data_IF_791429177887
#
_entry.id   IF_791429177887
#
_cell.length_a   1.000
_cell.length_b   1.000
_cell.length_c   1.000
_cell.angle_alpha   90.00
_cell.angle_beta   90.00
_cell.angle_gamma   90.00
#
_symmetry.space_group_name_H-M   'P 1'
#
loop_
_entity.id
_entity.type
_entity.pdbx_description
1 polymer ?
#
# COMPACT_ATOMS: atom_id res chain seq x y z
N UNK A 1 9.65 9.37 9.10
CA UNK A 1 10.08 8.41 8.06
C UNK A 1 9.11 8.67 7.50
N UNK A 2 9.32 8.89 5.51
CA UNK A 2 8.34 8.94 4.23
C UNK A 2 8.31 8.08 4.01
N UNK A 3 7.12 7.08 3.79
CA UNK A 3 6.46 6.53 3.02
C UNK A 3 5.47 6.05 2.02
N UNK A 4 5.68 4.83 1.05
CA UNK A 4 4.82 4.81 -0.21
C UNK A 4 3.30 4.58 0.35
N UNK A 5 1.85 4.70 0.17
CA UNK A 5 0.83 4.41 0.40
C UNK A 5 0.15 3.75 -0.18
N UNK A 6 -0.12 2.79 -0.11
CA UNK A 6 -1.23 2.40 -1.56
C UNK A 6 -2.27 1.58 -0.50
N UNK A 7 -3.62 1.31 -1.59
CA UNK A 7 -4.81 0.21 -0.83
C UNK A 7 -4.80 -0.79 -1.92
N UNK A 8 -5.13 -1.73 -1.19
CA UNK A 8 -5.44 -2.84 -2.58
C UNK A 8 -6.47 -3.74 -2.10
N UNK A 9 -6.88 -3.94 -3.56
CA UNK A 9 -8.11 -4.14 -3.85
C UNK A 9 -8.70 -5.58 -3.55
N UNK A 10 -7.53 -6.38 -3.52
CA UNK A 10 -7.79 -7.59 -3.86
C UNK A 10 -7.52 -8.40 -2.11
N UNK A 11 -7.38 -7.23 -1.10
CA UNK A 11 -6.90 -7.75 0.04
C UNK A 11 -5.19 -8.34 0.32
N UNK A 12 -4.66 -8.84 -1.26
CA UNK A 12 -3.07 -9.28 -1.00
C UNK A 12 -2.43 -8.31 -1.02
N UNK A 13 -1.08 -8.40 -0.95
CA UNK A 13 0.04 -7.46 -0.82
C UNK A 13 1.15 -7.88 -0.89
N UNK A 14 2.31 -7.36 -1.37
CA UNK A 14 3.56 -7.56 -1.56
C UNK A 14 4.13 -8.58 -0.81
N UNK A 15 4.55 -9.89 -1.48
CA UNK A 15 5.22 -10.73 0.11
C UNK A 15 6.60 -9.97 0.12
N UNK A 16 7.31 -10.42 1.15
CA UNK A 16 8.80 -10.07 1.34
C UNK A 16 9.60 -11.40 0.94
N UNK A 17 10.28 -10.80 -0.16
CA UNK A 17 11.15 -12.35 -1.07
C UNK A 17 12.66 -12.15 -0.07
N UNK A 18 12.42 -12.80 0.42
CA UNK A 18 13.94 -12.89 1.41
C UNK A 18 14.93 -12.94 0.46
N UNK A 19 14.84 -13.64 -0.78
CA UNK A 19 16.25 -13.90 -1.74
C UNK A 19 16.51 -12.43 -2.23
N UNK A 20 15.99 -11.11 -2.32
CA UNK A 20 16.05 -9.62 -2.36
C UNK A 20 16.30 -8.83 -1.77
N UNK A 21 17.16 -8.76 -0.82
CA UNK A 21 17.77 -7.74 0.26
C UNK A 21 17.05 -6.25 0.76
N UNK A 22 16.63 -6.08 -0.39
CA UNK A 22 15.21 -4.71 -0.53
C UNK A 22 14.14 -5.06 0.80
N UNK A 23 14.44 -4.93 2.04
CA UNK A 23 13.83 -5.07 3.08
C UNK A 23 12.39 -4.20 2.60
N UNK A 24 11.21 -5.06 2.69
CA UNK A 24 9.91 -4.47 2.12
C UNK A 24 9.37 -4.66 3.26
N UNK A 25 8.86 -3.77 4.37
CA UNK A 25 8.43 -3.94 5.53
C UNK A 25 6.53 -3.19 5.29
N UNK A 26 5.94 -4.06 4.46
CA UNK A 26 4.54 -4.04 4.48
C UNK A 26 4.40 -4.43 5.73
N UNK A 27 3.95 -2.65 5.96
CA UNK A 27 1.78 -3.31 6.98
C UNK A 27 1.30 -3.08 6.60
N UNK A 28 0.44 -4.59 6.28
CA UNK A 28 -1.03 -4.34 5.92
C UNK A 28 -1.99 -4.65 7.11
N UNK A 29 -3.15 -2.98 6.77
CA UNK A 29 -4.07 -3.25 7.93
C UNK A 29 -5.60 -3.50 7.27
N UNK A 30 -5.97 -4.39 7.26
CA UNK A 30 -7.38 -4.84 6.85
C UNK A 30 -8.53 -4.08 7.34
N UNK A 31 -9.36 -3.26 6.59
CA UNK A 31 -10.55 -2.23 7.08
C UNK A 31 -11.99 -2.96 6.47
N UNK A 32 -11.46 -3.39 5.27
CA UNK A 32 -13.19 -3.95 4.87
C UNK A 32 -12.57 -5.29 4.33
N UNK A 33 -13.74 -6.41 4.24
CA UNK A 33 -13.49 -8.11 3.28
C UNK A 33 -12.23 -8.24 2.51
N UNK A 34 -12.27 -6.91 1.71
CA UNK A 34 -11.37 -7.23 0.29
C UNK A 34 -10.67 -5.95 0.24
N UNK A 35 -10.74 -4.72 1.08
CA UNK A 35 -10.05 -4.26 1.19
C UNK A 35 -8.51 -3.77 2.23
N UNK A 36 -7.45 -3.85 1.80
CA UNK A 36 -6.64 -2.93 2.96
C UNK A 36 -5.26 -2.14 2.55
N UNK A 37 -5.16 -1.23 3.82
CA UNK A 37 -4.03 -0.33 3.22
C UNK A 37 -2.41 -1.08 3.41
N UNK A 38 -1.81 -0.56 2.65
CA UNK A 38 -0.53 -1.25 2.01
C UNK A 38 0.76 0.16 2.30
N UNK A 39 1.58 0.03 3.44
CA UNK A 39 2.67 0.76 3.86
C UNK A 39 4.11 0.21 3.28
N UNK A 40 4.59 1.20 2.53
CA UNK A 40 5.91 0.62 1.81
C UNK A 40 6.86 1.72 1.94
N UNK A 41 8.48 1.12 2.83
CA UNK A 41 9.29 1.44 2.29
C UNK A 41 9.99 2.46 0.85
N UNK A 42 9.59 1.76 -0.21
CA UNK A 42 10.27 2.08 -1.36
C UNK A 42 8.91 1.80 -2.22
N UNK A 43 8.74 2.29 -3.79
CA UNK A 43 7.92 2.63 -4.70
C UNK A 43 7.38 0.93 -5.11
N UNK A 44 6.24 0.43 -5.09
CA UNK A 44 5.71 -0.71 -5.90
C UNK A 44 6.14 -0.78 -7.42
N UNK A 45 6.78 -1.96 -7.09
CA UNK A 45 6.96 -2.06 -8.92
C UNK A 45 5.83 -2.43 -9.82
N UNK A 46 5.64 -2.47 -10.80
CA UNK A 46 4.40 -2.56 -11.94
C UNK A 46 4.17 -4.23 -12.03
N UNK A 47 5.05 -5.01 -11.34
CA UNK A 47 4.65 -6.49 -11.06
C UNK A 47 3.61 -6.56 -10.01
N UNK A 48 4.19 -5.80 -8.85
CA UNK A 48 3.12 -5.90 -7.32
C UNK A 48 2.06 -5.08 -7.46
N UNK A 49 1.84 -4.22 -8.77
CA UNK A 49 0.92 -3.20 -8.75
C UNK A 49 0.03 -4.02 -9.08
N UNK A 50 0.33 -4.49 -10.25
CA UNK A 50 -0.88 -5.65 -11.09
C UNK A 50 -1.44 -6.98 -9.89
N UNK A 51 0.00 -7.68 -9.21
CA UNK A 51 -0.64 -8.57 -8.58
C UNK A 51 -1.22 -8.33 -7.32
N UNK A 52 -1.46 -7.27 -6.81
CA UNK A 52 -1.73 -7.09 -5.68
C UNK A 52 -3.43 -6.22 -5.95
N UNK A 53 -3.39 -5.83 -7.27
CA UNK A 53 -3.81 -4.53 -7.74
C UNK A 53 -4.09 -3.03 -6.55
N UNK A 54 -3.02 -2.62 -6.32
CA UNK A 54 -2.50 -1.60 -5.62
C UNK A 54 -2.91 -0.26 -6.13
N UNK A 55 -3.64 0.58 -5.40
CA UNK A 55 -3.69 1.79 -5.69
C UNK A 55 -2.80 2.84 -5.14
N UNK A 56 -2.28 3.40 -5.81
CA UNK A 56 -1.55 4.87 -5.00
C UNK A 56 -2.10 5.33 -4.76
N UNK A 57 -1.63 5.86 -3.45
CA UNK A 57 -2.48 7.07 -2.42
C UNK A 57 -1.33 8.14 -1.75
N UNK A 58 -0.44 8.05 -2.11
CA UNK A 58 0.84 8.88 -1.91
C UNK A 58 1.63 8.54 -1.39
N UNK A 59 3.26 9.42 -1.59
CA UNK A 59 4.14 9.78 -0.60
C UNK A 59 4.24 10.23 0.28
N UNK A 60 4.73 10.06 1.68
CA UNK A 60 4.80 10.76 2.85
C UNK A 60 4.53 10.02 4.21
N UNK A 61 4.16 10.89 5.59
CA UNK A 61 3.88 10.46 6.51
C UNK A 61 2.44 10.24 6.35
N UNK A 62 1.84 9.31 7.51
CA UNK A 62 0.47 8.66 7.41
C UNK A 62 -0.65 9.79 7.75
N UNK A 63 -0.69 10.55 8.65
CA UNK A 63 -1.11 11.75 9.28
C UNK A 63 -1.07 13.01 7.72
N UNK A 64 -0.21 12.61 6.70
CA UNK A 64 -0.62 13.95 5.71
C UNK A 64 -2.02 13.85 5.08
N UNK A 65 -2.48 15.40 4.78
CA UNK A 65 -3.82 14.97 4.49
C UNK A 65 -3.93 14.83 2.92
N UNK A 66 -3.44 14.65 1.90
CA UNK A 66 -2.95 14.20 0.83
C UNK A 66 -3.17 12.89 0.58
N UNK A 67 -2.65 12.06 1.74
CA UNK A 67 -2.29 10.69 1.76
C UNK A 67 -4.35 10.50 2.26
N UNK A 68 -4.28 11.14 3.51
CA UNK A 68 -5.56 10.49 3.94
C UNK A 68 -6.69 10.99 3.62
N UNK A 69 -7.16 11.70 2.36
CA UNK A 69 -7.86 12.27 1.58
C UNK A 69 -8.33 10.76 0.34
N UNK A 70 -6.84 10.65 0.11
CA UNK A 70 -7.02 9.55 -1.42
C UNK A 70 -6.96 8.50 -0.35
N UNK A 71 -6.83 8.03 0.48
CA UNK A 71 -7.52 6.67 1.14
C UNK A 71 -8.87 6.53 1.04
N UNK A 72 -9.06 7.56 2.07
CA UNK A 72 -10.84 7.57 2.08
C UNK A 72 -11.24 7.60 1.18
N UNK A 73 -11.23 8.15 -0.59
CA UNK A 73 -11.53 8.30 -2.01
C UNK A 73 -11.62 6.89 -2.51
N UNK A 74 -10.50 5.60 -1.83
CA UNK A 74 -10.51 4.54 -2.28
C UNK A 74 -11.54 3.68 -1.41
N UNK A 75 -11.59 3.83 0.07
CA UNK A 75 -12.26 3.23 0.94
C UNK A 75 -14.29 3.42 1.26
N UNK A 76 -14.12 4.40 0.32
CA UNK A 76 -15.79 4.46 0.32
C UNK A 76 -16.59 3.74 -1.23
N UNK A 77 -15.46 2.87 -2.50
CA UNK A 77 -15.79 2.40 -3.31
C UNK A 77 -16.53 0.90 -3.00
#
# INVERSE_FOLDING_TARGET
MQNYWYVSLTHKYPQSNRSTGSMRVVLSVLIKENVSIVKMMREATPKEIDACKLVYCGYGGWKDKHIQENIEKYMKL
#
